data_IF_511351226362
#
_entry.id   IF_511351226362
#
_cell.length_a   1.000
_cell.length_b   1.000
_cell.length_c   1.000
_cell.angle_alpha   90.00
_cell.angle_beta   90.00
_cell.angle_gamma   90.00
#
_symmetry.space_group_name_H-M   'P 1'
#
loop_
_entity.id
_entity.type
_entity.pdbx_description
1 polymer ?
#
# COMPACT_ATOMS: atom_id res chain seq x y z
N UNK A 1 -33.47 -34.78 -25.20
CA UNK A 1 -33.71 -34.19 -24.13
C UNK A 1 -32.63 -34.70 -23.37
N UNK A 2 -31.43 -34.43 -23.30
CA UNK A 2 -29.82 -34.77 -22.79
C UNK A 2 -29.23 -33.49 -22.73
N UNK A 3 -29.25 -32.30 -23.28
CA UNK A 3 -28.11 -31.09 -23.37
C UNK A 3 -28.42 -30.53 -22.61
N UNK A 4 -29.67 -29.91 -21.77
CA UNK A 4 -29.98 -29.15 -20.52
C UNK A 4 -29.23 -29.69 -19.15
N UNK A 5 -29.96 -31.14 -19.18
CA UNK A 5 -29.36 -31.27 -17.75
C UNK A 5 -27.42 -31.27 -17.83
N UNK A 6 -26.97 -31.54 -18.66
CA UNK A 6 -24.89 -31.72 -18.57
C UNK A 6 -25.04 -30.15 -18.23
N UNK A 7 -25.86 -29.00 -19.25
CA UNK A 7 -25.58 -27.79 -18.82
C UNK A 7 -25.58 -27.38 -17.41
N UNK A 8 -26.76 -27.60 -16.69
CA UNK A 8 -26.69 -27.06 -15.42
C UNK A 8 -26.07 -28.25 -14.68
N UNK A 9 -25.42 -29.12 -14.67
CA UNK A 9 -24.39 -30.19 -13.82
C UNK A 9 -23.36 -28.98 -14.16
N UNK A 10 -22.67 -28.53 -15.62
CA UNK A 10 -21.62 -27.78 -15.71
C UNK A 10 -21.34 -26.42 -14.54
N UNK A 11 -22.55 -25.66 -14.78
CA UNK A 11 -22.05 -24.50 -14.20
C UNK A 11 -22.61 -24.81 -12.83
N UNK A 12 -22.87 -26.05 -12.55
CA UNK A 12 -23.21 -25.65 -10.54
C UNK A 12 -22.04 -26.36 -10.04
N UNK A 13 -21.10 -27.27 -10.81
CA UNK A 13 -19.88 -27.71 -10.47
C UNK A 13 -18.60 -26.26 -10.82
N UNK A 14 -18.85 -25.50 -12.01
CA UNK A 14 -18.46 -24.17 -11.89
C UNK A 14 -18.35 -23.18 -10.60
N UNK A 15 -19.52 -23.25 -10.41
CA UNK A 15 -19.98 -22.41 -9.19
C UNK A 15 -19.31 -22.99 -7.89
N UNK A 16 -19.97 -24.43 -7.61
CA UNK A 16 -19.40 -25.30 -6.30
C UNK A 16 -17.23 -24.68 -6.43
N UNK A 17 -16.96 -24.88 -7.25
CA UNK A 17 -15.62 -24.35 -7.61
C UNK A 17 -14.95 -22.55 -6.96
N UNK A 18 -16.08 -22.01 -8.12
CA UNK A 18 -15.48 -20.27 -7.29
C UNK A 18 -15.92 -20.19 -6.09
N UNK A 19 -16.62 -21.04 -5.29
CA UNK A 19 -16.83 -20.97 -3.87
C UNK A 19 -15.89 -21.01 -2.66
N UNK A 20 -15.11 -22.15 -3.67
CA UNK A 20 -13.83 -22.52 -2.58
C UNK A 20 -12.52 -21.50 -2.75
N UNK A 21 -12.63 -21.41 -3.97
CA UNK A 21 -11.41 -20.48 -4.16
C UNK A 21 -11.90 -19.03 -3.51
N UNK A 22 -12.88 -18.50 -3.54
CA UNK A 22 -13.34 -17.14 -2.76
C UNK A 22 -13.21 -17.55 -1.02
N UNK A 23 -13.51 -18.38 -0.55
CA UNK A 23 -13.65 -19.13 0.64
C UNK A 23 -11.38 -18.74 1.13
N UNK A 24 -10.68 -19.30 0.48
CA UNK A 24 -9.50 -19.12 0.46
C UNK A 24 -9.01 -17.43 0.68
N UNK A 25 -9.75 -16.54 -0.16
CA UNK A 25 -9.40 -15.66 -0.54
C UNK A 25 -9.73 -14.49 0.81
N UNK A 26 -11.17 -15.02 1.06
CA UNK A 26 -11.63 -14.53 2.39
C UNK A 26 -11.37 -14.83 3.45
N UNK A 27 -10.76 -16.14 3.84
CA UNK A 27 -10.01 -16.69 4.47
C UNK A 27 -8.80 -15.92 5.05
N UNK A 28 -7.91 -15.72 3.99
CA UNK A 28 -6.49 -14.65 3.93
C UNK A 28 -6.89 -13.20 4.22
N UNK A 29 -7.87 -13.09 3.70
CA UNK A 29 -8.16 -11.15 4.48
C UNK A 29 -8.67 -11.22 5.71
N UNK A 30 -9.30 -12.11 6.19
CA UNK A 30 -9.59 -11.99 7.68
C UNK A 30 -8.77 -12.46 8.54
N UNK A 31 -7.34 -13.20 7.81
CA UNK A 31 -6.00 -13.13 9.00
C UNK A 31 -5.04 -11.77 8.70
N UNK A 32 -4.96 -11.27 7.04
CA UNK A 32 -4.72 -9.95 7.44
C UNK A 32 -4.32 -8.94 7.86
N UNK A 33 -6.35 -8.91 8.23
CA UNK A 33 -7.03 -7.91 8.80
C UNK A 33 -6.86 -8.03 10.41
N UNK A 34 -6.53 -9.27 10.39
CA UNK A 34 -6.77 -9.75 12.31
C UNK A 34 -5.09 -9.53 12.77
N UNK A 35 -4.35 -9.38 12.25
CA UNK A 35 -3.22 -10.14 12.21
C UNK A 35 -3.03 -11.18 13.38
N UNK A 36 -4.14 -12.35 13.16
CA UNK A 36 -4.37 -13.75 13.76
C UNK A 36 -4.21 -14.74 13.18
N UNK A 37 -3.51 -16.21 13.52
CA UNK A 37 -3.48 -16.93 12.38
C UNK A 37 -3.67 -18.04 13.23
N UNK A 38 -3.63 -19.31 12.65
CA UNK A 38 -3.36 -20.50 13.91
C UNK A 38 -2.00 -20.13 14.69
N UNK A 39 -1.80 -20.92 16.14
CA UNK A 39 -0.80 -20.84 16.40
C UNK A 39 0.84 -21.13 15.82
N UNK A 40 1.40 -20.24 15.58
CA UNK A 40 2.69 -20.53 14.78
C UNK A 40 2.80 -20.03 13.17
N UNK A 41 1.57 -19.50 13.01
CA UNK A 41 1.10 -18.58 11.60
C UNK A 41 2.21 -17.02 11.82
N UNK A 42 2.70 -16.63 10.68
CA UNK A 42 3.31 -15.28 10.91
C UNK A 42 3.52 -15.49 9.33
N UNK A 43 2.46 -13.90 9.42
CA UNK A 43 2.35 -12.93 8.07
C UNK A 43 4.20 -12.95 7.55
N UNK A 44 4.42 -13.06 6.25
CA UNK A 44 5.29 -12.11 5.48
C UNK A 44 5.22 -11.04 6.21
N UNK A 45 6.79 -10.83 6.11
CA UNK A 45 7.64 -9.66 6.54
C UNK A 45 8.04 -8.44 5.35
N UNK A 46 9.08 -9.40 5.18
CA UNK A 46 9.73 -8.59 3.52
C UNK A 46 9.47 -8.82 1.96
N UNK A 47 9.15 -7.95 1.28
CA UNK A 47 8.43 -8.06 -0.25
C UNK A 47 9.07 -9.43 -1.04
N UNK A 48 8.22 -10.37 -1.10
CA UNK A 48 9.38 -11.56 -1.54
C UNK A 48 9.00 -12.33 -0.90
N UNK A 49 8.60 -12.48 0.15
CA UNK A 49 8.30 -13.57 1.12
C UNK A 49 6.89 -14.15 1.04
N UNK A 50 6.51 -15.17 1.56
CA UNK A 50 5.24 -16.06 1.17
C UNK A 50 5.30 -17.25 2.01
N UNK A 51 3.97 -17.28 2.71
CA UNK A 51 3.07 -17.99 3.72
C UNK A 51 1.94 -19.12 2.95
N UNK A 52 2.01 -20.37 2.95
CA UNK A 52 0.90 -21.30 2.21
C UNK A 52 0.68 -22.19 3.84
N UNK A 53 -0.75 -22.38 3.20
CA UNK A 53 -1.38 -22.52 3.95
C UNK A 53 -2.65 -23.45 3.91
N UNK A 54 -3.22 -24.82 4.92
CA UNK A 54 -4.31 -25.59 3.75
C UNK A 54 -5.69 -24.76 4.55
N UNK A 55 -6.92 -24.68 4.27
CA UNK A 55 -7.98 -24.85 4.95
C UNK A 55 -8.04 -26.11 5.87
N UNK A 56 -8.29 -26.38 6.82
CA UNK A 56 -9.01 -27.15 7.70
C UNK A 56 -9.95 -27.82 7.14
N UNK A 57 -11.10 -27.40 6.87
CA UNK A 57 -12.56 -28.09 5.89
C UNK A 57 -12.25 -27.92 4.72
N UNK A 58 -12.81 -29.19 4.24
CA UNK A 58 -12.91 -28.88 2.72
C UNK A 58 -14.16 -27.89 2.37
N UNK A 59 -13.82 -27.44 1.59
CA UNK A 59 -14.88 -26.27 0.89
C UNK A 59 -15.75 -26.87 -0.35
N UNK A 60 -16.86 -27.28 -0.36
CA UNK A 60 -17.50 -28.12 -1.43
C UNK A 60 -17.22 -29.33 -1.73
N UNK A 61 -16.44 -30.24 -1.02
CA UNK A 61 -15.27 -31.10 -1.39
C UNK A 61 -13.98 -30.90 -1.54
N UNK A 62 -13.85 -30.09 -1.89
CA UNK A 62 -12.33 -29.49 -2.17
C UNK A 62 -11.28 -29.01 -1.49
N UNK A 63 -10.11 -29.13 -1.04
CA UNK A 63 -8.87 -28.72 -0.39
C UNK A 63 -8.84 -27.35 -1.24
N UNK A 64 -8.34 -26.64 -0.16
CA UNK A 64 -7.92 -25.20 -0.68
C UNK A 64 -6.62 -24.97 0.23
N UNK A 65 -5.97 -24.57 -0.65
CA UNK A 65 -4.78 -24.09 -0.19
C UNK A 65 -4.38 -22.08 -0.94
N UNK A 66 -3.88 -21.81 0.35
CA UNK A 66 -3.85 -20.43 0.19
C UNK A 66 -2.35 -19.88 0.17
N UNK A 67 -2.04 -19.32 -0.71
CA UNK A 67 -0.49 -18.55 -0.80
C UNK A 67 -0.48 -16.94 -0.26
N UNK A 68 0.00 -16.22 1.01
CA UNK A 68 0.28 -14.65 0.56
C UNK A 68 1.43 -14.11 0.88
N UNK A 69 1.62 -13.89 -0.39
CA UNK A 69 3.03 -13.27 -0.32
C UNK A 69 2.84 -11.74 -0.28
N UNK A 70 3.86 -11.23 0.38
CA UNK A 70 4.38 -9.68 0.77
C UNK A 70 4.49 -9.17 -0.71
N UNK A 71 4.08 -8.04 -1.31
CA UNK A 71 4.17 -7.57 -2.75
C UNK A 71 5.07 -6.27 -2.15
N UNK A 72 6.39 -6.16 -3.08
CA UNK A 72 7.06 -4.68 -2.94
C UNK A 72 5.80 -3.35 -3.13
N UNK A 73 5.32 -2.27 -2.58
CA UNK A 73 4.67 -1.76 -2.52
C UNK A 73 4.41 -0.41 -3.81
N UNK A 74 5.85 -0.36 -4.13
CA UNK A 74 6.14 0.51 -5.00
C UNK A 74 6.58 -0.37 -6.20
N UNK A 75 6.20 -1.56 -6.47
CA UNK A 75 6.14 -1.65 -7.71
C UNK A 75 5.62 -1.21 -8.76
N UNK A 76 6.62 -1.16 -9.91
CA UNK A 76 6.06 -0.33 -11.33
C UNK A 76 5.90 1.17 -11.20
N UNK A 77 6.06 1.83 -9.72
CA UNK A 77 6.07 3.07 -9.64
C UNK A 77 7.51 3.24 -9.41
N UNK A 78 8.18 2.96 -8.65
CA UNK A 78 10.05 3.18 -8.78
C UNK A 78 10.98 1.88 -8.72
N UNK A 79 11.96 2.15 -8.88
CA UNK A 79 12.82 1.18 -9.41
C UNK A 79 13.79 0.60 -8.06
N UNK A 80 13.80 -0.91 -7.92
CA UNK A 80 14.32 -1.94 -6.97
C UNK A 80 15.97 -1.91 -6.62
N UNK A 81 16.71 -1.40 -7.74
CA UNK A 81 18.08 -1.15 -8.14
C UNK A 81 18.78 -0.51 -6.54
N UNK A 82 17.99 0.12 -6.24
CA UNK A 82 18.45 0.66 -4.71
C UNK A 82 18.03 0.14 -3.23
N UNK A 83 17.42 -1.07 -3.54
CA UNK A 83 16.77 -1.75 -2.34
C UNK A 83 15.34 -1.67 -2.63
N UNK A 84 14.48 -2.28 -2.05
CA UNK A 84 13.41 -2.24 -1.48
C UNK A 84 12.22 -2.16 -0.22
N UNK A 85 14.13 -1.93 0.87
CA UNK A 85 13.06 -1.80 1.82
C UNK A 85 12.93 -0.24 2.43
N UNK A 86 11.98 0.51 3.46
CA UNK A 86 12.33 1.56 3.93
C UNK A 86 13.77 2.04 4.92
N UNK A 87 14.21 2.98 5.52
CA UNK A 87 15.43 3.80 5.84
C UNK A 87 14.87 3.96 6.93
N UNK A 88 15.86 4.00 7.93
CA UNK A 88 15.28 4.54 9.53
C UNK A 88 15.68 6.10 9.26
N UNK A 89 16.60 6.35 8.77
CA UNK A 89 16.77 7.46 8.55
C UNK A 89 16.17 8.81 7.86
N UNK A 90 15.04 8.02 7.63
CA UNK A 90 14.06 8.89 6.64
C UNK A 90 12.87 8.42 6.72
N UNK A 91 11.86 8.76 7.86
CA UNK A 91 10.33 8.30 7.61
C UNK A 91 9.68 8.57 7.27
N UNK A 92 8.89 8.10 6.08
CA UNK A 92 7.44 9.38 5.96
C UNK A 92 6.16 8.67 5.92
N UNK A 93 5.00 9.48 6.47
CA UNK A 93 4.18 9.01 7.26
C UNK A 93 3.06 9.49 6.37
N UNK A 94 1.95 8.99 5.83
CA UNK A 94 0.57 9.18 5.35
C UNK A 94 -0.41 9.22 6.20
N UNK A 95 -1.28 10.57 6.77
CA UNK A 95 -2.15 10.50 7.32
C UNK A 95 -3.56 11.61 6.72
N UNK A 96 -4.63 11.07 6.83
CA UNK A 96 -5.94 11.64 6.85
C UNK A 96 -6.70 12.36 7.77
N UNK A 97 -7.33 13.11 7.06
CA UNK A 97 -8.03 14.35 7.85
C UNK A 97 -9.70 14.06 6.82
N UNK A 98 -10.75 14.27 8.08
CA UNK A 98 -11.77 14.27 7.28
C UNK A 98 -12.57 15.49 7.81
N UNK A 99 -12.84 16.70 6.93
CA UNK A 99 -13.28 17.64 7.30
C UNK A 99 -14.66 17.92 6.70
N UNK A 100 -15.23 16.90 5.84
CA UNK A 100 -16.53 16.77 5.25
C UNK A 100 -16.55 15.11 4.43
N UNK A 101 -17.83 15.19 4.22
CA UNK A 101 -18.10 14.05 3.65
C UNK A 101 -17.48 13.99 2.10
N UNK A 102 -17.65 15.54 1.78
CA UNK A 102 -17.23 15.70 0.36
C UNK A 102 -15.98 15.33 0.03
N UNK A 103 -15.33 16.16 0.62
CA UNK A 103 -13.79 16.39 0.44
C UNK A 103 -12.68 15.97 2.45
N UNK A 104 -11.61 15.13 1.51
CA UNK A 104 -10.94 14.88 2.54
C UNK A 104 -9.59 15.81 2.65
N UNK A 105 -8.72 15.35 3.62
CA UNK A 105 -7.07 16.64 3.28
C UNK A 105 -6.46 14.99 3.86
N UNK A 106 -5.75 14.99 3.07
CA UNK A 106 -4.54 14.22 2.54
C UNK A 106 -2.87 14.66 3.51
N UNK A 107 -2.18 14.35 4.36
CA UNK A 107 -0.71 14.72 5.19
C UNK A 107 -0.06 13.94 4.74
N UNK A 108 1.47 14.17 3.86
CA UNK A 108 2.44 13.28 4.19
C UNK A 108 3.26 14.46 4.94
N UNK A 109 3.67 13.17 6.28
CA UNK A 109 4.58 13.81 7.19
C UNK A 109 6.19 13.11 6.81
N UNK A 110 7.03 13.96 6.33
CA UNK A 110 8.77 13.37 6.37
C UNK A 110 9.20 13.61 7.47
N UNK A 111 10.16 12.96 8.38
CA UNK A 111 11.15 13.17 9.05
C UNK A 111 12.60 12.87 8.55
N UNK A 112 13.49 13.41 8.99
CA UNK A 112 14.82 13.21 8.45
C UNK A 112 15.53 13.17 9.63
N UNK A 113 16.39 12.06 10.43
CA UNK A 113 17.53 12.76 11.25
C UNK A 113 18.57 13.44 11.02
N UNK A 114 19.38 13.41 9.57
CA UNK A 114 20.44 13.99 9.35
C UNK A 114 21.68 13.46 9.67
N UNK A 115 21.24 12.22 10.13
CA UNK A 115 22.62 11.40 10.68
C UNK A 115 23.77 10.89 9.01
N UNK A 116 22.83 10.98 8.05
CA UNK A 116 23.52 10.61 6.67
C UNK A 116 23.94 11.97 5.98
N UNK A 117 23.82 13.34 6.57
CA UNK A 117 24.41 14.41 5.95
C UNK A 117 23.20 15.06 5.04
N UNK A 118 23.75 15.86 3.58
CA UNK A 118 22.94 16.55 3.03
C UNK A 118 21.89 15.51 2.34
N UNK A 119 20.84 15.59 2.21
CA UNK A 119 19.75 14.71 1.68
C UNK A 119 19.18 15.99 0.73
N UNK A 120 19.16 15.29 -0.69
CA UNK A 120 18.52 16.07 -1.73
C UNK A 120 17.56 15.61 -2.51
N UNK A 121 16.37 15.97 -2.21
CA UNK A 121 15.07 15.31 -3.06
C UNK A 121 14.35 15.53 -4.12
N UNK A 122 14.03 14.42 -4.63
CA UNK A 122 13.64 14.37 -6.08
C UNK A 122 12.37 14.11 -5.97
N UNK A 123 11.61 13.59 -5.12
CA UNK A 123 10.15 13.14 -6.04
C UNK A 123 9.32 12.51 -4.46
N UNK A 124 8.08 13.06 -4.34
CA UNK A 124 7.44 13.00 -3.29
C UNK A 124 6.03 12.05 -3.59
N UNK A 125 5.22 10.96 -3.26
CA UNK A 125 4.26 10.24 -3.87
C UNK A 125 3.63 9.77 -2.42
N UNK A 126 2.05 10.09 -3.25
CA UNK A 126 1.23 9.46 -2.46
C UNK A 126 0.54 8.62 -3.61
N UNK A 127 -0.33 6.87 -2.84
CA UNK A 127 -1.64 6.48 -4.01
C UNK A 127 -2.83 6.95 -3.05
N UNK A 128 -3.74 6.74 -3.90
CA UNK A 128 -4.94 7.01 -3.44
C UNK A 128 -6.00 6.05 -4.08
N UNK A 129 -6.60 4.99 -3.34
CA UNK A 129 -7.46 3.70 -4.04
C UNK A 129 -8.39 4.30 -4.92
N UNK A 130 -8.82 2.95 -5.42
CA UNK A 130 -9.91 3.42 -6.44
C UNK A 130 -10.87 3.84 -6.19
N UNK A 131 -11.87 4.92 -6.54
CA UNK A 131 -13.24 6.28 -6.56
C UNK A 131 -12.56 6.79 -5.83
N UNK A 132 -11.09 7.35 -5.26
CA UNK A 132 -10.75 8.70 -5.13
C UNK A 132 -9.75 9.38 -6.08
N UNK A 133 -10.16 10.96 -5.72
CA UNK A 133 -9.65 11.86 -6.98
C UNK A 133 -9.01 13.02 -6.18
N UNK A 134 -7.66 13.18 -6.44
CA UNK A 134 -7.27 14.46 -6.41
C UNK A 134 -7.93 16.07 -6.43
N UNK A 135 -7.66 16.61 -5.96
CA UNK A 135 -8.34 18.02 -6.17
C UNK A 135 -7.41 19.17 -6.37
N UNK A 136 -7.41 19.65 -8.09
CA UNK A 136 -6.62 20.54 -8.41
C UNK A 136 -6.30 21.27 -7.51
N UNK A 137 -4.95 22.32 -7.55
CA UNK A 137 -4.59 23.59 -6.83
C UNK A 137 -4.68 22.89 -5.23
N UNK A 138 -4.94 21.98 -4.84
CA UNK A 138 -5.28 21.81 -2.90
C UNK A 138 -3.82 21.42 -3.09
N UNK A 139 -2.61 21.31 -3.62
CA UNK A 139 -1.38 21.03 -2.99
C UNK A 139 -0.88 22.61 -1.96
N UNK A 140 -0.26 21.90 -0.76
CA UNK A 140 0.31 22.60 0.21
C UNK A 140 1.76 22.73 0.48
N UNK A 141 2.29 23.24 1.43
CA UNK A 141 3.73 22.96 1.97
C UNK A 141 5.20 23.22 1.26
N UNK A 142 5.79 21.78 1.44
CA UNK A 142 6.85 21.46 0.53
C UNK A 142 6.85 21.60 -0.72
N UNK A 143 5.41 22.48 -1.29
CA UNK A 143 5.77 21.82 -2.94
C UNK A 143 4.02 22.52 -2.93
N UNK A 144 3.38 23.23 -3.97
CA UNK A 144 2.26 23.81 -3.84
C UNK A 144 1.82 23.61 -5.66
N UNK A 145 2.52 22.77 -6.46
CA UNK A 145 1.94 22.83 -7.48
C UNK A 145 1.55 21.00 -7.70
N UNK A 146 0.65 21.40 -8.45
CA UNK A 146 0.02 19.83 -9.03
C UNK A 146 1.12 18.48 -9.18
N UNK A 147 0.59 17.31 -8.87
CA UNK A 147 1.04 15.83 -8.81
C UNK A 147 0.88 16.09 -10.76
N UNK A 148 1.87 15.25 -10.58
CA UNK A 148 1.55 14.01 -12.40
C UNK A 148 0.70 12.93 -11.62
N UNK A 149 -0.01 12.73 -12.14
CA UNK A 149 -1.50 11.63 -11.96
C UNK A 149 -1.24 10.55 -12.69
N UNK A 150 -1.04 9.18 -12.39
CA UNK A 150 -0.75 8.14 -12.88
C UNK A 150 -2.15 7.07 -12.31
N UNK A 151 -2.67 6.30 -13.28
CA UNK A 151 -3.51 5.67 -13.33
C UNK A 151 -2.42 4.11 -12.53
N UNK A 152 -2.49 3.49 -11.43
CA UNK A 152 -2.11 2.23 -10.94
C UNK A 152 -2.93 1.37 -9.79
N UNK A 153 -2.40 0.26 -9.95
CA UNK A 153 -3.57 -0.56 -9.48
C UNK A 153 -4.83 -0.52 -9.15
N UNK A 154 -5.42 0.20 -10.12
CA UNK A 154 -7.20 0.07 -10.16
C UNK A 154 -7.13 1.75 -9.03
N UNK A 155 -6.40 2.17 -8.71
CA UNK A 155 -6.44 3.27 -8.04
C UNK A 155 -5.39 4.83 -8.87
N UNK A 156 -5.00 5.74 -8.63
CA UNK A 156 -4.25 6.98 -8.63
C UNK A 156 -3.19 7.02 -7.81
N UNK A 157 -2.03 7.39 -8.69
CA UNK A 157 -0.16 7.51 -8.27
C UNK A 157 -0.57 9.30 -8.65
N UNK A 158 0.06 9.86 -7.57
CA UNK A 158 0.55 11.57 -7.39
C UNK A 158 1.42 11.16 -7.12
N UNK A 159 2.40 12.03 -8.00
CA UNK A 159 3.47 12.43 -7.73
C UNK A 159 4.37 14.03 -8.12
N UNK A 160 4.68 14.27 -7.13
CA UNK A 160 5.42 15.78 -7.26
C UNK A 160 7.06 15.28 -7.48
N UNK A 161 7.21 16.16 -8.51
CA UNK A 161 8.80 15.97 -8.74
C UNK A 161 9.67 17.57 -8.45
N UNK A 162 10.49 17.66 -8.28
CA UNK A 162 11.57 18.37 -7.90
C UNK A 162 12.43 18.85 -8.61
N UNK A 163 12.08 19.80 -9.75
CA UNK A 163 13.56 19.75 -10.78
C UNK A 163 13.97 21.27 -10.53
N UNK A 164 14.92 21.35 -9.84
CA UNK A 164 16.10 20.97 -9.60
C UNK A 164 15.45 20.03 -8.61
N UNK A 165 16.19 19.13 -7.98
CA UNK A 165 16.65 18.50 -6.63
C UNK A 165 16.35 19.75 -5.90
N UNK A 166 16.16 19.20 -4.11
CA UNK A 166 15.77 20.27 -3.26
C UNK A 166 16.64 19.82 -2.09
N UNK A 167 17.20 20.87 -1.76
CA UNK A 167 17.91 19.92 -0.24
C UNK A 167 16.80 19.97 0.80
N UNK A 168 16.80 19.01 1.50
CA UNK A 168 15.81 18.89 3.15
C UNK A 168 15.79 19.63 3.35
N UNK A 169 16.75 20.19 4.26
CA UNK A 169 17.05 21.42 5.16
C UNK A 169 16.43 22.40 4.71
N UNK A 170 16.23 22.92 3.22
CA UNK A 170 16.07 24.19 2.67
C UNK A 170 14.17 24.18 2.62
N UNK A 171 13.51 23.34 2.28
CA UNK A 171 12.44 22.86 2.29
C UNK A 171 11.81 23.69 3.51
N UNK A 172 10.43 24.13 3.11
CA UNK A 172 9.26 25.12 4.42
C UNK A 172 9.13 24.10 5.33
N UNK A 173 9.60 24.89 6.84
CA UNK A 173 9.53 24.01 8.16
C UNK A 173 7.84 23.75 8.07
N UNK A 174 6.79 22.85 8.95
CA UNK A 174 5.88 22.86 8.96
C UNK A 174 5.37 23.89 10.16
N UNK A 175 4.04 24.79 10.00
CA UNK A 175 3.68 25.55 11.13
C UNK A 175 3.88 24.73 12.51
N UNK A 176 4.67 24.76 13.48
CA UNK A 176 4.98 24.64 14.41
C UNK A 176 3.40 25.41 15.56
N UNK A 177 2.75 24.54 15.87
CA UNK A 177 1.94 25.44 17.15
C UNK A 177 2.99 26.34 18.40
N UNK A 178 1.75 27.84 18.26
CA UNK A 178 2.81 28.58 18.76
C UNK A 178 3.09 27.72 19.90
N UNK A 179 4.25 27.27 20.48
CA UNK A 179 4.64 27.45 22.19
C UNK A 179 5.77 26.65 21.84
N UNK A 180 6.62 27.42 22.93
CA UNK A 180 7.69 27.44 23.21
C UNK A 180 8.62 26.52 22.42
N UNK A 181 10.01 27.23 22.26
CA UNK A 181 11.46 26.84 21.98
C UNK A 181 11.75 26.13 21.16
N UNK A 182 10.88 25.09 20.40
CA UNK A 182 11.84 24.06 19.91
C UNK A 182 12.25 24.42 18.70
N UNK A 183 14.35 23.96 18.78
CA UNK A 183 14.89 24.01 17.37
C UNK A 183 14.94 22.61 16.64
N UNK A 184 14.14 22.83 15.60
CA UNK A 184 14.26 21.21 14.44
C UNK A 184 15.53 21.14 13.80
N UNK A 185 15.66 19.96 13.80
CA UNK A 185 16.78 18.91 13.41
C UNK A 185 18.09 19.90 14.64
N UNK A 186 17.90 19.77 15.26
CA UNK A 186 18.72 19.85 16.91
C UNK A 186 18.79 19.10 18.30
N UNK A 187 17.04 19.69 18.41
CA UNK A 187 16.87 18.29 19.21
C UNK A 187 15.80 17.28 18.87
N UNK A 188 15.22 17.13 17.59
CA UNK A 188 14.03 16.25 17.21
C UNK A 188 14.62 16.15 15.34
N UNK A 189 14.24 15.17 14.45
CA UNK A 189 14.63 14.92 12.86
C UNK A 189 13.81 16.55 12.61
N UNK A 190 14.16 16.45 11.49
CA UNK A 190 13.83 17.73 10.99
C UNK A 190 12.58 16.99 10.13
N UNK A 191 11.56 17.73 10.31
CA UNK A 191 10.14 17.52 9.80
C UNK A 191 10.11 18.23 8.79
N UNK A 192 9.21 17.57 7.42
CA UNK A 192 8.85 18.30 6.75
C UNK A 192 7.14 18.02 6.32
N UNK A 193 6.36 18.17 5.76
CA UNK A 193 5.03 18.26 5.32
C UNK A 193 4.46 18.57 3.72
N UNK A 194 3.81 17.82 3.24
CA UNK A 194 3.07 18.46 1.84
C UNK A 194 1.38 17.79 2.49
N UNK A 195 0.33 18.78 2.12
CA UNK A 195 -0.83 18.43 2.11
C UNK A 195 -1.27 18.48 1.06
N UNK A 196 -2.80 17.88 0.71
CA UNK A 196 -3.66 18.13 -0.70
C UNK A 196 -5.21 17.27 -0.08
N UNK A 197 -5.79 17.66 -0.60
CA UNK A 197 -6.91 17.27 -0.98
C UNK A 197 -7.57 16.54 -1.77
N UNK A 198 -8.29 15.37 -1.00
CA UNK A 198 -9.07 14.36 -1.93
C UNK A 198 -10.21 14.16 -2.11
N UNK A 199 -11.72 13.63 -3.08
CA UNK A 199 -12.46 13.66 -3.16
C UNK A 199 -12.70 11.75 -3.26
N UNK A 200 -14.14 11.39 -2.71
CA UNK A 200 -14.93 11.67 -1.70
C UNK A 200 -14.28 11.75 -0.48
N UNK A 201 -14.60 12.81 0.46
CA UNK A 201 -14.03 12.92 2.22
C UNK A 201 -14.08 11.77 2.79
N UNK A 202 -14.10 10.51 2.44
CA UNK A 202 -13.80 9.15 3.24
C UNK A 202 -12.89 8.49 3.27
N UNK A 203 -12.18 8.32 4.36
CA UNK A 203 -11.24 7.49 5.10
C UNK A 203 -10.23 6.23 3.59
N UNK A 204 -9.59 6.95 2.72
CA UNK A 204 -9.53 6.02 1.81
C UNK A 204 -8.38 5.36 1.95
N UNK A 205 -9.01 4.14 2.51
CA UNK A 205 -8.01 2.80 3.12
C UNK A 205 -7.18 2.48 2.36
N UNK A 206 -5.87 2.12 2.51
CA UNK A 206 -4.32 1.66 1.88
C UNK A 206 -4.28 2.70 1.03
N UNK A 207 -4.79 3.98 1.46
CA UNK A 207 -3.75 4.81 1.11
C UNK A 207 -2.26 4.75 1.41
N UNK A 208 -1.31 4.78 1.01
CA UNK A 208 0.32 4.98 1.50
C UNK A 208 1.23 6.39 0.64
N UNK A 209 2.20 6.89 0.70
CA UNK A 209 2.81 7.70 0.87
C UNK A 209 4.56 7.42 0.78
N UNK A 210 5.19 7.79 -0.61
CA UNK A 210 6.59 7.37 -0.08
C UNK A 210 7.36 8.90 -0.75
N UNK A 211 8.58 8.46 -0.65
CA UNK A 211 9.63 9.87 -1.09
C UNK A 211 10.86 9.11 -1.57
N UNK A 212 11.36 9.25 -2.61
CA UNK A 212 12.68 9.20 -3.42
C UNK A 212 13.35 10.49 -3.42
N UNK A 213 14.90 10.20 -3.26
CA UNK A 213 16.23 10.82 -2.86
C UNK A 213 17.28 10.61 -3.66
N UNK A 214 17.79 11.42 -4.29
CA UNK A 214 19.17 11.23 -5.36
C UNK A 214 20.19 10.89 -4.60
N UNK A 215 19.99 10.02 -3.36
CA UNK A 215 21.19 9.31 -2.69
C UNK A 215 21.15 7.48 -3.14
N UNK A 216 21.75 7.04 -3.08
CA UNK A 216 21.98 5.74 -3.82
C UNK A 216 22.06 4.66 -1.97
N UNK A 217 22.14 5.19 -0.80
CA UNK A 217 22.36 4.77 0.37
C UNK A 217 21.16 4.78 1.16
N UNK A 218 20.00 6.36 0.59
CA UNK A 218 19.17 6.25 1.61
C UNK A 218 17.76 6.45 0.34
N UNK A 219 17.82 5.90 -0.78
CA UNK A 219 17.16 6.03 -2.01
C UNK A 219 15.67 6.37 -1.99
N UNK A 220 14.86 5.52 -1.22
CA UNK A 220 13.74 5.20 -0.93
C UNK A 220 13.11 5.18 0.57
N UNK A 221 12.03 6.01 0.49
CA UNK A 221 11.42 5.67 1.93
C UNK A 221 9.72 5.79 1.71
N UNK A 222 9.15 4.73 2.22
CA UNK A 222 7.39 5.20 1.97
C UNK A 222 6.97 4.67 3.53
N UNK A 223 5.56 4.51 3.60
CA UNK A 223 4.71 4.32 4.87
C UNK A 223 5.22 3.09 5.52
N UNK A 224 5.83 2.82 6.27
CA UNK A 224 6.49 1.32 6.75
C UNK A 224 4.55 0.39 7.46
N UNK A 225 3.68 1.49 7.63
CA UNK A 225 2.46 1.06 7.97
C UNK A 225 1.65 -0.06 6.69
N UNK A 226 1.87 0.80 6.00
CA UNK A 226 1.19 0.21 4.91
C UNK A 226 2.44 -1.14 4.43
N UNK A 227 1.02 -2.07 4.01
CA UNK A 227 1.79 -3.96 3.17
C UNK A 227 0.49 -3.86 2.34
N UNK A 228 1.32 -4.15 1.45
CA UNK A 228 0.86 -5.02 0.09
C UNK A 228 0.68 -6.36 0.14
N UNK A 229 -0.28 -7.38 -0.09
CA UNK A 229 -0.17 -8.87 -0.07
C UNK A 229 -0.91 -9.22 -1.57
N UNK A 230 -0.04 -10.45 -2.10
CA UNK A 230 -1.04 -10.67 -3.03
C UNK A 230 -1.41 -12.28 -2.42
N UNK A 231 -2.49 -12.43 -2.46
CA UNK A 231 -3.65 -13.70 -2.28
C UNK A 231 -3.51 -14.69 -3.58
N UNK A 232 -3.16 -16.10 -3.46
CA UNK A 232 -3.43 -16.94 -4.39
C UNK A 232 -3.72 -18.22 -3.60
N UNK A 233 -5.49 -18.90 -4.20
CA UNK A 233 -6.33 -19.56 -3.70
C UNK A 233 -6.19 -20.81 -4.78
N UNK A 234 -6.04 -21.99 -4.01
CA UNK A 234 -6.22 -22.92 -5.23
C UNK A 234 -7.03 -23.94 -4.36
N UNK A 235 -7.63 -24.40 -5.16
CA UNK A 235 -8.58 -25.25 -4.47
C UNK A 235 -8.53 -26.86 -5.59
N UNK A 236 -8.37 -27.91 -4.81
CA UNK A 236 -8.02 -29.42 -5.26
C UNK A 236 -9.13 -30.00 -5.57
N UNK A 237 -9.87 -30.75 -6.18
CA UNK A 237 -10.97 -31.73 -6.21
C UNK A 237 -10.10 -33.07 -5.79
N UNK A 238 -10.80 -33.41 -4.56
CA UNK A 238 -10.29 -34.85 -3.72
C UNK A 238 -10.60 -35.54 -4.44
N UNK A 239 -11.61 -35.91 -5.15
CA UNK A 239 -11.82 -37.29 -6.48
C UNK A 239 -10.90 -37.20 -7.20
N UNK A 240 -10.70 -36.36 -8.14
CA UNK A 240 -10.09 -36.39 -9.57
C UNK A 240 -8.82 -35.62 -9.39
N UNK A 241 -8.42 -35.05 -8.51
CA UNK A 241 -7.18 -34.37 -8.09
C UNK A 241 -7.09 -33.15 -9.19
N UNK A 242 -8.39 -32.66 -9.87
CA UNK A 242 -8.07 -31.54 -10.73
C UNK A 242 -8.15 -30.28 -9.87
N UNK A 243 -7.76 -29.24 -10.55
CA UNK A 243 -6.60 -27.98 -9.42
C UNK A 243 -7.41 -26.62 -10.08
N UNK A 244 -7.25 -25.57 -9.66
CA UNK A 244 -8.22 -24.59 -10.18
C UNK A 244 -7.69 -23.42 -9.25
N UNK A 245 -6.83 -22.35 -9.94
CA UNK A 245 -6.00 -21.30 -8.66
C UNK A 245 -7.04 -20.15 -9.29
N UNK A 246 -7.21 -19.14 -8.02
CA UNK A 246 -7.36 -17.20 -8.50
C UNK A 246 -6.59 -16.61 -7.69
N UNK A 247 -6.21 -15.36 -8.11
CA UNK A 247 -5.19 -14.57 -7.28
C UNK A 247 -5.64 -13.24 -6.89
#
# INVERSE_FOLDING_TARGET
MGTGLKASYLREEKTREFYALEAGIEDAASRIRGDYGPEGFELPQDPGDQVSYILEDEVNGRQVEVTIETVWLLEDLESDANGNMPHEELVVVGSYSSVEESQGSYKIEVSYDGSVGELMLDKVGAWLPAGYNYVSGSASGIITDDPNIIPHRGGIALEWEFFPPVAFHRLPNPEVPQGEGFQPGTEYPMKRELTFEFTPGMNPRGAFTWMRTMRSDIYLSWDIMAKTYKVTSTAEDGATGERITAE
#
